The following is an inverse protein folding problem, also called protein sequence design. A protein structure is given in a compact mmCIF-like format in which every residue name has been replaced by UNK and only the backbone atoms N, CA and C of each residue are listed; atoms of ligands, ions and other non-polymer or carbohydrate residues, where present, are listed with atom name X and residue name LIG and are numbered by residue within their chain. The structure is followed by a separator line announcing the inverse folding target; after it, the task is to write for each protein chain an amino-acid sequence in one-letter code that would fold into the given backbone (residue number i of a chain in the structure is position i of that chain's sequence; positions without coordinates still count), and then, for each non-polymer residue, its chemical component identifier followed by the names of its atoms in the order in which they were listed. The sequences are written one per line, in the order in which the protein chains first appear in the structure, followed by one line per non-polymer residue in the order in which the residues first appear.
data_IF_212970675656
#
_entry.id   IF_212970675656
#
_cell.length_a   1.000
_cell.length_b   1.000
_cell.length_c   1.000
_cell.angle_alpha   90.00
_cell.angle_beta   90.00
_cell.angle_gamma   90.00
#
_symmetry.space_group_name_H-M   'P 1'
#
loop_
_entity.id
_entity.type
_entity.pdbx_description
1 polymer ?
#
# COMPACT_ATOMS: atom_id res chain seq x y z
N UNK A 1 23.05 -23.93 29.24
CA UNK A 1 23.10 -23.98 27.85
C UNK A 1 21.31 -23.49 27.25
N UNK A 2 20.62 -24.64 28.15
CA UNK A 2 19.14 -24.54 27.28
C UNK A 2 18.82 -23.59 28.26
N UNK A 3 18.80 -22.63 29.06
CA UNK A 3 17.97 -21.70 29.48
C UNK A 3 17.95 -19.93 28.36
N UNK A 4 19.43 -20.18 28.37
CA UNK A 4 19.64 -19.14 27.56
C UNK A 4 19.05 -19.07 25.93
N UNK A 5 19.21 -20.35 25.12
CA UNK A 5 18.02 -20.18 23.98
C UNK A 5 16.77 -20.14 23.95
N UNK A 6 16.21 -20.67 25.47
CA UNK A 6 14.97 -20.36 25.30
C UNK A 6 14.12 -18.47 25.92
N UNK A 7 14.87 -17.85 26.18
CA UNK A 7 15.20 -16.73 26.25
C UNK A 7 15.09 -15.79 25.40
N UNK A 8 15.95 -16.59 24.32
CA UNK A 8 16.48 -15.43 22.99
C UNK A 8 14.98 -15.85 21.73
N UNK A 9 14.69 -16.91 22.21
CA UNK A 9 13.62 -17.64 21.36
C UNK A 9 12.29 -16.68 21.67
N UNK A 10 11.59 -16.37 23.26
CA UNK A 10 10.66 -15.87 23.94
C UNK A 10 10.44 -14.27 22.71
N UNK A 11 12.39 -13.33 23.08
CA UNK A 11 12.21 -12.10 22.15
C UNK A 11 11.71 -11.82 21.46
N UNK A 12 12.54 -12.97 20.25
CA UNK A 12 12.01 -12.69 19.20
C UNK A 12 10.52 -13.06 18.80
N UNK A 13 10.12 -14.23 19.35
CA UNK A 13 8.32 -14.37 19.06
C UNK A 13 7.82 -13.10 20.10
N UNK A 14 8.33 -12.30 20.63
CA UNK A 14 7.54 -11.06 21.27
C UNK A 14 7.53 -9.95 19.95
N UNK A 15 9.23 -9.72 19.40
CA UNK A 15 8.83 -8.88 18.70
C UNK A 15 8.06 -9.20 17.32
N UNK A 16 8.26 -10.52 16.83
CA UNK A 16 6.98 -10.41 15.66
C UNK A 16 5.84 -10.38 16.04
N UNK A 17 5.34 -10.69 17.42
CA UNK A 17 3.99 -10.10 17.41
C UNK A 17 3.65 -8.63 17.11
N UNK A 18 5.00 -7.85 17.94
CA UNK A 18 4.23 -6.80 17.83
C UNK A 18 4.51 -6.18 16.79
N UNK A 19 5.64 -6.32 15.64
CA UNK A 19 5.02 -6.16 14.48
C UNK A 19 4.16 -6.21 13.48
N UNK A 20 3.22 -7.21 13.87
CA UNK A 20 2.08 -7.91 13.31
C UNK A 20 0.90 -6.93 14.08
N UNK A 21 0.56 -6.63 15.39
CA UNK A 21 0.02 -5.28 16.00
C UNK A 21 0.47 -4.29 15.15
N UNK A 22 1.76 -3.92 15.16
CA UNK A 22 1.86 -2.00 14.51
C UNK A 22 1.30 -2.34 13.03
N UNK A 23 1.98 -3.63 12.65
CA UNK A 23 1.13 -3.47 10.99
C UNK A 23 -0.28 -3.54 10.41
N UNK A 24 -0.83 -4.27 11.98
CA UNK A 24 -2.50 -4.25 11.79
C UNK A 24 -2.74 -3.05 11.86
N UNK A 25 -2.51 -2.58 13.39
CA UNK A 25 -3.03 -1.33 13.47
C UNK A 25 -2.89 -0.33 12.27
N UNK A 26 -1.57 -0.41 11.35
CA UNK A 26 -1.27 0.95 10.54
C UNK A 26 -2.17 0.77 9.31
N UNK A 27 -2.65 -0.46 9.10
CA UNK A 27 -3.77 -0.99 7.57
C UNK A 27 -5.22 -0.18 8.95
N UNK A 28 -5.68 -0.63 9.77
CA UNK A 28 -6.84 0.63 10.30
C UNK A 28 -6.39 2.01 10.29
N UNK A 29 -5.09 2.52 10.25
CA UNK A 29 -4.75 3.95 10.09
C UNK A 29 -4.95 4.37 8.55
N UNK A 30 -4.40 3.57 7.85
CA UNK A 30 -4.78 4.03 6.22
C UNK A 30 -5.97 3.69 6.47
N UNK A 31 -7.31 3.07 6.53
CA UNK A 31 -8.81 3.18 6.23
C UNK A 31 -9.27 4.19 6.68
N UNK A 32 -9.00 4.74 8.00
CA UNK A 32 -9.24 5.70 8.97
C UNK A 32 -8.99 7.18 7.96
N UNK A 33 -7.44 7.34 7.80
CA UNK A 33 -7.02 8.41 6.58
C UNK A 33 -8.27 8.37 4.99
N UNK A 34 -9.02 7.29 4.56
CA UNK A 34 -9.43 6.75 3.82
C UNK A 34 -10.74 7.49 3.48
N UNK A 35 -10.92 6.85 5.46
CA UNK A 35 -13.03 7.53 5.34
C UNK A 35 -12.88 9.52 5.36
N UNK A 36 -11.75 9.45 6.44
CA UNK A 36 -11.32 11.41 6.61
C UNK A 36 -11.19 11.88 5.19
N UNK A 37 -10.56 11.72 4.24
CA UNK A 37 -10.32 12.10 2.73
C UNK A 37 -11.48 11.88 1.80
N UNK A 38 -12.35 10.64 2.12
CA UNK A 38 -13.67 10.22 0.74
C UNK A 38 -14.82 10.79 1.83
N UNK A 39 -14.67 11.46 2.93
CA UNK A 39 -15.41 12.47 3.59
C UNK A 39 -15.50 13.74 3.04
N UNK A 40 -14.43 14.34 2.63
CA UNK A 40 -13.95 15.69 2.65
C UNK A 40 -13.63 16.70 3.83
N UNK A 41 -13.40 15.47 4.61
CA UNK A 41 -13.28 16.51 6.55
C UNK A 41 -11.75 16.34 6.83
N UNK A 42 -10.35 16.35 5.89
CA UNK A 42 -9.55 16.28 6.66
C UNK A 42 -8.45 17.20 6.57
N UNK A 43 -9.45 18.74 6.77
CA UNK A 43 -8.89 19.65 6.78
C UNK A 43 -9.99 20.35 8.08
N UNK A 44 -10.89 19.52 8.72
CA UNK A 44 -12.09 19.99 9.66
C UNK A 44 -11.13 20.06 10.86
N UNK A 45 -9.82 20.38 11.23
CA UNK A 45 -9.26 20.75 12.51
C UNK A 45 -8.18 21.57 11.77
N UNK A 46 -7.72 22.83 11.85
CA UNK A 46 -6.82 23.50 11.19
C UNK A 46 -5.33 23.56 11.79
N UNK A 47 -5.39 23.44 12.41
CA UNK A 47 -4.29 23.51 13.78
C UNK A 47 -3.13 22.55 14.16
N UNK A 48 -1.92 22.21 13.97
CA UNK A 48 -1.27 21.14 14.04
C UNK A 48 0.00 21.06 15.01
N UNK A 49 0.50 20.92 16.10
CA UNK A 49 0.38 19.78 16.75
C UNK A 49 -1.07 20.19 17.64
N UNK A 50 -2.14 20.63 18.01
CA UNK A 50 -3.17 20.83 19.13
C UNK A 50 -4.16 20.65 18.03
N UNK A 51 -5.56 20.55 18.55
CA UNK A 51 -6.75 20.71 18.06
C UNK A 51 -7.24 21.83 18.72
N UNK A 52 -8.04 22.79 17.86
CA UNK A 52 -8.78 23.47 18.39
C UNK A 52 -7.87 24.57 19.64
N UNK A 53 -6.34 24.32 19.55
CA UNK A 53 -6.02 25.39 20.52
C UNK A 53 -5.61 24.26 21.78
N UNK A 54 -6.43 23.23 22.02
CA UNK A 54 -6.58 21.71 23.08
C UNK A 54 -5.09 21.10 22.67
N UNK A 55 -4.45 20.53 23.91
CA UNK A 55 -3.66 19.64 23.72
C UNK A 55 -4.46 18.84 23.29
N UNK A 56 -3.57 18.10 22.11
CA UNK A 56 -4.44 17.07 21.06
C UNK A 56 -5.39 15.74 22.02
N UNK A 57 -4.59 15.17 23.02
CA UNK A 57 -4.84 13.99 24.15
C UNK A 57 -5.81 14.68 24.63
N UNK A 58 -6.13 15.86 25.11
CA UNK A 58 -6.62 16.49 26.06
C UNK A 58 -8.38 17.34 25.42
N UNK A 59 -8.12 16.67 24.54
CA UNK A 59 -9.51 17.64 23.49
C UNK A 59 -10.67 17.06 23.86
N UNK A 60 -11.92 18.00 24.66
CA UNK A 60 -12.78 17.60 24.68
C UNK A 60 -13.77 16.70 23.95
N UNK A 61 -14.33 15.62 24.37
CA UNK A 61 -15.48 14.73 23.96
C UNK A 61 -16.47 15.55 23.73
N UNK A 62 -16.85 16.55 23.83
CA UNK A 62 -18.47 17.22 23.37
C UNK A 62 -17.72 17.98 22.03
N UNK A 63 -16.39 17.88 21.86
CA UNK A 63 -15.92 19.03 20.76
C UNK A 63 -15.94 17.90 19.21
N UNK A 64 -15.90 16.03 19.72
CA UNK A 64 -15.94 15.27 18.89
C UNK A 64 -17.25 15.46 17.62
N UNK A 65 -17.44 16.00 16.85
CA UNK A 65 -18.75 16.19 16.42
C UNK A 65 -18.23 16.30 14.73
N UNK A 66 -18.89 15.74 13.70
CA UNK A 66 -19.39 16.02 12.58
C UNK A 66 -18.00 15.53 12.16
N UNK A 67 -16.73 16.18 11.23
CA UNK A 67 -15.50 16.03 10.46
C UNK A 67 -14.55 15.86 11.91
N UNK A 68 -14.46 17.00 12.32
CA UNK A 68 -13.83 16.70 13.86
C UNK A 68 -14.05 15.78 14.04
N UNK A 69 -14.82 14.75 14.52
CA UNK A 69 -14.84 13.32 14.99
C UNK A 69 -13.52 12.45 14.33
N UNK A 70 -13.51 12.83 12.55
CA UNK A 70 -13.34 11.87 11.65
C UNK A 70 -11.85 12.12 11.80
N UNK A 71 -11.64 13.22 11.38
CA UNK A 71 -9.93 14.05 11.50
C UNK A 71 -9.17 13.70 12.86
N UNK A 72 -9.95 14.00 14.35
CA UNK A 72 -9.57 14.15 15.37
C UNK A 72 -8.96 12.49 15.94
N UNK A 73 -9.97 11.39 15.03
CA UNK A 73 -10.06 10.40 15.81
C UNK A 73 -8.84 9.38 14.58
N UNK A 74 -8.39 9.71 13.42
CA UNK A 74 -7.39 9.48 12.75
C UNK A 74 -5.77 10.01 13.26
N UNK A 75 -5.86 11.16 13.82
CA UNK A 75 -4.90 11.82 14.47
C UNK A 75 -4.13 11.01 15.57
N UNK A 76 -5.13 10.52 16.91
CA UNK A 76 -5.08 10.06 17.78
C UNK A 76 -4.53 8.40 17.44
N UNK A 77 -5.11 7.87 16.22
CA UNK A 77 -4.50 6.53 15.55
C UNK A 77 -3.47 6.58 15.70
N UNK A 78 -2.52 7.64 14.43
CA UNK A 78 -1.68 7.88 14.07
C UNK A 78 -0.69 8.16 15.43
N UNK A 79 -0.67 9.03 16.28
CA UNK A 79 -0.04 8.81 17.24
C UNK A 79 -0.05 7.75 18.05
N UNK A 80 -0.83 6.73 18.06
CA UNK A 80 -0.66 5.10 18.76
C UNK A 80 0.02 4.61 17.40
N UNK A 81 -0.16 4.83 16.47
CA UNK A 81 0.96 4.00 15.15
C UNK A 81 2.47 4.32 15.33
N UNK A 82 2.47 5.88 15.66
CA UNK A 82 3.81 6.52 16.09
C UNK A 82 4.44 5.70 16.83
N UNK A 83 3.73 5.69 18.28
CA UNK A 83 4.57 5.29 19.69
C UNK A 83 4.86 3.21 19.21
N UNK A 84 3.76 2.79 18.99
CA UNK A 84 4.05 1.47 18.25
C UNK A 84 5.37 1.19 17.51
N UNK A 85 5.50 1.84 16.36
CA UNK A 85 6.65 1.95 15.87
C UNK A 85 7.76 2.77 16.56
N UNK A 86 7.88 3.21 17.03
CA UNK A 86 9.47 3.58 17.94
C UNK A 86 9.61 2.27 18.81
N UNK A 87 8.65 1.72 19.54
CA UNK A 87 9.04 0.79 20.20
C UNK A 87 9.38 -0.12 19.69
N UNK A 88 8.73 -0.72 18.33
CA UNK A 88 9.25 -1.57 17.44
C UNK A 88 10.80 -1.43 17.12
N UNK A 89 11.09 -0.17 16.99
CA UNK A 89 12.40 0.26 15.94
C UNK A 89 13.48 -0.05 17.04
N UNK A 90 12.98 0.85 18.56
CA UNK A 90 13.73 0.05 19.53
C UNK A 90 14.25 -1.18 20.15
N UNK A 91 13.08 -2.29 19.97
CA UNK A 91 13.13 -3.72 20.27
C UNK A 91 14.13 -4.24 19.29
N UNK A 92 13.90 -4.09 18.01
CA UNK A 92 14.69 -4.43 16.76
C UNK A 92 16.40 -3.88 17.12
N UNK A 93 16.53 -3.11 17.32
CA UNK A 93 17.97 -2.23 17.51
C UNK A 93 18.55 -3.23 19.02
N UNK A 94 18.31 -3.57 20.29
CA UNK A 94 18.07 -4.17 21.12
C UNK A 94 18.44 -5.65 20.88
N UNK A 95 17.34 -6.52 20.17
CA UNK A 95 17.29 -7.80 20.21
C UNK A 95 17.43 -8.30 18.56
N UNK A 96 18.20 -7.85 17.79
CA UNK A 96 17.71 -8.23 16.17
C UNK A 96 19.60 -8.62 16.10
N UNK A 97 19.98 -9.49 15.26
CA UNK A 97 21.74 -9.41 15.48
C UNK A 97 21.57 -9.19 13.26
N UNK A 98 21.13 -9.24 12.79
CA UNK A 98 20.84 -8.84 10.96
C UNK A 98 20.98 -7.55 10.97
N UNK A 99 22.03 -6.60 10.96
CA UNK A 99 22.02 -4.88 10.62
C UNK A 99 20.57 -4.78 9.85
N UNK A 100 20.27 -5.26 8.37
CA UNK A 100 19.71 -5.01 7.44
C UNK A 100 18.35 -4.74 8.51
N UNK A 101 18.03 -5.64 8.98
CA UNK A 101 16.80 -5.90 9.75
C UNK A 101 16.45 -4.16 10.52
N UNK A 102 17.36 -4.14 11.26
CA UNK A 102 17.74 -3.23 12.42
C UNK A 102 17.66 -1.80 11.83
N UNK A 103 18.25 -1.54 10.34
CA UNK A 103 18.30 -0.51 9.37
C UNK A 103 16.89 -0.13 8.72
N UNK A 104 15.87 -1.27 9.06
CA UNK A 104 14.51 -1.49 7.99
C UNK A 104 13.67 -1.03 9.38
N UNK A 105 13.97 -0.89 10.61
CA UNK A 105 13.48 -0.74 11.71
C UNK A 105 13.61 0.83 11.89
N UNK A 106 14.59 1.29 11.61
CA UNK A 106 15.41 2.80 11.98
C UNK A 106 14.22 3.62 10.70
N UNK A 107 14.49 2.80 9.67
CA UNK A 107 13.88 3.81 8.44
C UNK A 107 12.21 3.63 8.52
N UNK A 108 11.41 3.15 9.27
CA UNK A 108 9.98 2.70 9.18
C UNK A 108 10.01 3.70 10.49
N UNK A 109 10.98 4.14 11.53
CA UNK A 109 10.54 5.09 12.83
C UNK A 109 10.65 6.54 11.76
N UNK A 110 11.83 7.02 11.34
CA UNK A 110 11.92 7.95 10.42
C UNK A 110 10.89 8.28 9.31
N UNK A 111 10.52 7.48 8.45
CA UNK A 111 9.19 7.47 7.87
C UNK A 111 7.75 7.72 8.60
N UNK A 112 7.59 7.44 10.14
CA UNK A 112 6.40 7.32 10.48
C UNK A 112 6.76 9.16 11.52
N UNK A 113 7.49 9.49 11.59
CA UNK A 113 7.55 10.83 12.06
C UNK A 113 7.80 12.23 10.58
N UNK A 114 8.42 11.35 9.22
CA UNK A 114 8.39 12.24 8.32
C UNK A 114 6.56 12.03 8.06
N UNK A 115 5.85 11.07 8.21
CA UNK A 115 4.32 10.80 8.34
C UNK A 115 3.25 12.39 8.81
N UNK A 116 4.24 11.80 10.09
CA UNK A 116 3.28 12.93 11.23
C UNK A 116 3.51 14.55 10.64
N UNK A 117 4.91 14.77 10.00
CA UNK A 117 4.88 15.73 9.40
C UNK A 117 4.22 16.09 8.67
N UNK A 118 4.07 15.74 7.51
CA UNK A 118 3.62 16.06 6.13
C UNK A 118 1.78 16.07 6.45
N UNK A 119 1.38 15.05 7.53
CA UNK A 119 0.26 15.26 8.04
C UNK A 119 -0.46 16.56 8.46
N UNK A 120 0.93 16.65 9.44
CA UNK A 120 0.45 18.15 10.58
C UNK A 120 0.76 19.47 9.08
N UNK A 121 1.57 19.64 8.42
CA UNK A 121 1.93 20.66 7.16
C UNK A 121 1.08 20.54 5.88
N UNK A 122 0.18 19.45 5.74
CA UNK A 122 -1.11 19.45 4.85
C UNK A 122 -1.99 20.84 5.53
N UNK A 123 -2.15 20.51 6.97
CA UNK A 123 -3.24 20.89 7.56
C UNK A 123 -3.00 22.45 7.68
N UNK A 124 -1.70 22.74 8.08
CA UNK A 124 -1.18 23.98 8.83
C UNK A 124 -1.18 24.73 7.73
N UNK A 125 -0.72 24.39 6.55
CA UNK A 125 -0.50 24.65 4.93
C UNK A 125 -1.76 25.03 3.94
N UNK A 126 -2.82 24.85 4.50
CA UNK A 126 -3.77 24.10 4.00
C UNK A 126 -3.83 23.62 1.96
N UNK A 127 -2.60 22.79 2.15
CA UNK A 127 -1.98 22.49 0.32
C UNK A 127 -2.61 20.97 0.63
N UNK A 128 -3.64 20.39 -0.15
CA UNK A 128 -3.95 19.19 -0.38
C UNK A 128 -2.93 18.16 -1.13
N UNK A 129 -2.46 19.33 -2.25
CA UNK A 129 -1.04 18.57 -2.56
C UNK A 129 -0.43 17.86 -2.09
N UNK A 130 0.38 18.37 -0.54
CA UNK A 130 1.07 17.06 0.37
C UNK A 130 0.21 16.00 0.98
N UNK A 131 -1.02 15.81 0.48
CA UNK A 131 -1.36 14.80 1.33
C UNK A 131 -1.24 13.93 -0.13
N UNK A 132 -0.97 14.25 -0.90
CA UNK A 132 -0.65 12.96 -2.72
C UNK A 132 0.79 12.06 -1.89
N UNK A 133 1.69 12.70 -1.08
CA UNK A 133 3.05 12.15 -0.68
C UNK A 133 2.90 11.95 0.39
N UNK A 134 1.77 12.61 1.07
CA UNK A 134 1.46 11.77 2.59
C UNK A 134 1.00 10.12 2.46
N UNK A 135 -0.18 10.11 1.24
CA UNK A 135 -0.51 8.53 1.02
C UNK A 135 0.22 7.89 0.31
N UNK A 136 1.20 8.09 -0.61
CA UNK A 136 2.03 7.03 -0.93
C UNK A 136 3.24 6.90 -0.02
N UNK A 137 3.65 7.55 0.99
CA UNK A 137 4.48 7.19 1.68
C UNK A 137 3.93 6.60 2.72
N UNK A 138 2.12 6.65 3.67
CA UNK A 138 1.75 5.49 4.41
C UNK A 138 1.51 4.46 3.71
N UNK A 139 1.85 4.04 2.20
CA UNK A 139 1.16 2.98 1.88
C UNK A 139 2.21 2.44 1.50
N UNK A 140 3.60 2.82 1.46
CA UNK A 140 5.18 2.49 1.44
C UNK A 140 5.21 2.02 2.66
N UNK A 141 5.24 2.75 4.06
CA UNK A 141 5.62 2.54 5.28
C UNK A 141 4.69 1.18 5.49
N UNK A 142 3.79 1.16 5.32
CA UNK A 142 2.55 -0.25 5.43
C UNK A 142 3.27 -1.21 4.81
N UNK A 143 4.26 -1.35 3.70
CA UNK A 143 4.95 -2.53 2.85
C UNK A 143 6.17 -2.38 3.92
N UNK A 144 6.85 -1.53 3.95
CA UNK A 144 8.00 -1.91 4.80
C UNK A 144 7.66 -2.47 6.60
N UNK A 145 6.42 -2.08 6.79
CA UNK A 145 6.07 -2.86 8.15
C UNK A 145 6.07 -4.22 7.76
N UNK A 146 5.41 -4.76 6.70
CA UNK A 146 5.37 -6.26 5.96
C UNK A 146 6.57 -6.72 6.07
N UNK A 147 7.51 -5.68 5.24
CA UNK A 147 8.94 -6.62 5.50
C UNK A 147 10.09 -7.19 6.43
N UNK A 148 9.00 -6.48 7.92
CA UNK A 148 9.92 -6.65 9.39
C UNK A 148 9.09 -7.15 9.70
N UNK A 149 7.74 -7.42 9.42
CA UNK A 149 7.03 -8.55 10.13
C UNK A 149 7.64 -10.01 9.50
N UNK A 150 7.96 -10.18 8.25
CA UNK A 150 8.31 -11.26 7.44
C UNK A 150 9.79 -11.88 7.88
N UNK A 151 10.47 -10.88 8.17
CA UNK A 151 11.70 -10.71 8.43
C UNK A 151 11.70 -11.30 9.91
N UNK A 152 11.12 -10.31 11.36
CA UNK A 152 11.02 -11.14 12.53
C UNK A 152 10.30 -12.88 12.45
N UNK A 153 9.65 -13.03 11.41
CA UNK A 153 9.07 -14.49 12.01
C UNK A 153 9.77 -15.69 12.28
N UNK A 154 9.65 -16.42 13.10
CA UNK A 154 10.41 -17.65 13.39
C UNK A 154 10.75 -18.26 12.40
N UNK A 155 9.90 -18.76 11.50
CA UNK A 155 10.22 -19.65 10.41
C UNK A 155 11.04 -19.00 9.56
N UNK A 156 10.81 -17.61 9.51
CA UNK A 156 11.98 -17.03 8.52
C UNK A 156 13.52 -16.93 9.04
N UNK A 157 13.81 -16.59 10.13
CA UNK A 157 14.73 -16.68 10.83
C UNK A 157 15.50 -18.25 11.14
N UNK A 158 14.50 -19.52 10.95
CA UNK A 158 15.37 -20.85 10.90
C UNK A 158 15.59 -21.45 9.27
N UNK A 159 15.23 -20.32 8.45
CA UNK A 159 15.60 -21.02 7.25
C UNK A 159 14.28 -21.50 6.39
N UNK A 160 13.43 -22.21 7.09
CA UNK A 160 12.47 -22.51 7.39
C UNK A 160 10.85 -22.08 6.52
N UNK A 161 11.67 -21.04 5.55
CA UNK A 161 10.42 -20.21 4.77
C UNK A 161 10.54 -21.19 3.27
N UNK A 162 9.23 -21.35 2.67
CA UNK A 162 9.30 -22.64 1.58
C UNK A 162 10.00 -21.18 0.45
N UNK A 163 10.87 -21.46 -0.11
CA UNK A 163 11.94 -21.07 -1.27
C UNK A 163 10.83 -21.08 -2.07
N UNK A 164 10.47 -19.69 -2.87
CA UNK A 164 10.03 -20.01 -4.85
C UNK A 164 10.89 -20.30 -5.35
N UNK A 165 10.47 -21.29 -6.25
CA UNK A 165 12.15 -22.11 -7.42
C UNK A 165 12.25 -20.66 -7.75
N UNK A 166 13.59 -20.20 -8.43
CA UNK A 166 13.86 -18.93 -8.68
C UNK A 166 13.47 -19.13 -10.33
N UNK A 167 12.41 -18.10 -10.69
CA UNK A 167 12.04 -18.06 -11.88
C UNK A 167 12.32 -16.36 -12.25
N UNK A 168 13.47 -16.11 -13.15
CA UNK A 168 13.94 -14.82 -13.58
C UNK A 168 12.79 -14.01 -13.97
N UNK A 169 12.04 -14.66 -15.07
CA UNK A 169 11.03 -14.13 -15.72
C UNK A 169 9.52 -13.82 -14.61
N UNK A 170 9.38 -14.85 -13.89
CA UNK A 170 8.53 -14.22 -12.78
C UNK A 170 8.64 -13.20 -12.01
N UNK A 171 9.77 -13.15 -11.76
CA UNK A 171 10.26 -12.28 -10.84
C UNK A 171 10.19 -10.50 -11.32
N UNK A 172 10.20 -10.51 -12.89
CA UNK A 172 10.60 -9.17 -13.95
C UNK A 172 8.66 -8.71 -13.83
N UNK A 173 7.81 -9.62 -13.69
CA UNK A 173 6.53 -9.76 -14.29
C UNK A 173 6.62 -9.17 -13.01
N UNK A 174 6.19 -9.73 -11.52
CA UNK A 174 5.96 -9.68 -10.01
C UNK A 174 6.20 -8.30 -10.24
N UNK A 175 7.52 -7.44 -10.41
CA UNK A 175 8.06 -6.35 -10.00
C UNK A 175 7.59 -5.14 -10.59
N UNK A 176 7.40 -5.80 -12.66
CA UNK A 176 7.09 -4.30 -13.03
C UNK A 176 5.07 -4.62 -12.57
N UNK A 177 4.31 -5.82 -11.88
CA UNK A 177 2.92 -5.03 -11.20
C UNK A 177 2.64 -5.00 -10.28
N UNK A 178 4.08 -4.91 -9.45
CA UNK A 178 4.24 -3.83 -8.26
C UNK A 178 4.47 -2.35 -8.28
N UNK A 179 5.35 -2.34 -9.28
CA UNK A 179 5.65 -0.75 -10.12
C UNK A 179 4.31 -0.33 -10.67
N UNK A 180 3.67 -0.69 -11.73
CA UNK A 180 2.37 -0.64 -11.95
C UNK A 180 1.10 -0.23 -10.90
N UNK A 181 1.21 -0.99 -9.91
CA UNK A 181 0.03 -0.79 -8.75
C UNK A 181 0.61 0.12 -7.97
N UNK A 182 1.79 0.77 -7.63
CA UNK A 182 2.37 1.53 -7.15
C UNK A 182 2.06 3.27 -7.89
N UNK A 183 2.36 3.27 -9.06
CA UNK A 183 1.97 4.24 -10.45
C UNK A 183 0.11 4.46 -10.16
N UNK A 184 -0.36 3.47 -9.87
CA UNK A 184 -1.93 3.19 -9.97
C UNK A 184 -1.90 4.35 -8.70
N UNK A 185 -1.82 3.67 -7.75
CA UNK A 185 -1.83 4.27 -6.23
C UNK A 185 -1.39 5.88 -6.43
N UNK A 186 -0.47 6.35 -6.93
CA UNK A 186 -0.04 7.70 -7.27
C UNK A 186 -1.37 8.65 -8.16
N UNK A 187 -1.55 8.11 -9.27
CA UNK A 187 -2.97 8.43 -9.89
C UNK A 187 -4.02 8.89 -9.03
N UNK A 188 -4.24 7.65 -8.63
CA UNK A 188 -5.60 7.92 -7.46
C UNK A 188 -5.21 8.54 -6.46
N UNK A 189 -4.22 9.03 -5.96
CA UNK A 189 -3.84 10.15 -4.70
C UNK A 189 -4.25 11.23 -5.53
N UNK A 190 -3.47 11.58 -6.43
CA UNK A 190 -3.53 12.68 -7.15
C UNK A 190 -5.32 12.92 -7.90
N UNK A 191 -6.01 11.98 -8.31
CA UNK A 191 -7.16 11.92 -8.94
C UNK A 191 -8.30 12.42 -7.80
N UNK A 192 -7.68 12.15 -6.28
CA UNK A 192 -8.39 12.64 -5.01
C UNK A 192 -8.47 13.38 -4.84
N UNK A 193 -7.06 14.05 -4.67
CA UNK A 193 -6.38 15.79 -4.34
C UNK A 193 -7.04 16.69 -5.38
N UNK A 194 -6.85 16.49 -6.58
CA UNK A 194 -7.48 17.49 -7.47
C UNK A 194 -9.22 17.14 -8.09
N UNK A 195 -9.98 16.32 -7.33
CA UNK A 195 -11.40 16.32 -7.20
C UNK A 195 -11.85 15.81 -8.24
N UNK A 196 -11.16 14.93 -9.18
CA UNK A 196 -10.54 14.27 -10.47
C UNK A 196 -11.87 12.79 -10.11
N UNK A 197 -12.46 12.33 -9.36
CA UNK A 197 -12.77 11.16 -8.79
C UNK A 197 -14.32 10.61 -9.93
N UNK A 198 -14.98 12.08 -10.02
CA UNK A 198 -16.28 11.89 -10.97
C UNK A 198 -16.10 12.58 -12.28
N UNK A 199 -14.83 13.23 -12.85
CA UNK A 199 -14.87 13.52 -13.63
C UNK A 199 -15.30 13.52 -14.45
N UNK A 200 -15.44 12.01 -15.00
CA UNK A 200 -16.14 11.23 -15.97
C UNK A 200 -17.48 10.79 -15.61
N UNK A 201 -18.60 10.55 -15.48
CA UNK A 201 -19.79 10.15 -14.67
C UNK A 201 -19.84 8.63 -15.12
N UNK A 202 -19.43 8.28 -16.16
CA UNK A 202 -19.80 6.56 -16.44
C UNK A 202 -19.06 5.92 -17.10
N UNK A 203 -19.19 4.30 -16.67
CA UNK A 203 -18.43 3.51 -16.80
C UNK A 203 -19.26 2.30 -17.32
N UNK A 204 -17.98 1.62 -18.08
CA UNK A 204 -16.93 1.74 -18.85
C UNK A 204 -16.98 2.79 -19.66
N UNK A 205 -17.31 3.69 -20.12
CA UNK A 205 -17.32 4.67 -21.12
C UNK A 205 -17.15 5.92 -20.74
N UNK A 206 -16.55 6.84 -21.38
CA UNK A 206 -16.54 8.20 -20.88
C UNK A 206 -17.23 9.68 -22.04
N UNK A 207 -18.51 9.77 -21.13
CA UNK A 207 -19.33 10.93 -21.56
C UNK A 207 -19.99 9.76 -23.22
N UNK A 208 -20.26 8.16 -23.01
CA UNK A 208 -20.84 7.19 -23.91
C UNK A 208 -19.71 7.19 -24.89
N UNK A 209 -18.11 7.45 -25.03
CA UNK A 209 -17.41 7.07 -25.96
C UNK A 209 -16.19 6.47 -25.43
N UNK A 210 -15.21 6.04 -26.13
CA UNK A 210 -14.60 5.11 -25.54
C UNK A 210 -12.94 6.07 -24.88
N UNK A 211 -12.96 7.12 -25.59
CA UNK A 211 -12.05 8.18 -25.41
C UNK A 211 -12.89 9.82 -25.30
N UNK A 212 -12.90 10.16 -24.28
CA UNK A 212 -13.40 11.47 -24.22
C UNK A 212 -13.40 12.68 -25.42
N UNK A 213 -13.59 13.10 -26.28
CA UNK A 213 -13.87 14.95 -26.46
C UNK A 213 -13.15 15.65 -25.57
N UNK A 214 -12.20 16.52 -25.66
CA UNK A 214 -11.91 17.31 -24.45
C UNK A 214 -11.47 18.50 -25.15
N UNK A 215 -11.96 18.86 -26.75
CA UNK A 215 -11.53 19.83 -27.39
C UNK A 215 -12.45 20.91 -26.33
N UNK A 216 -12.27 22.72 -26.48
CA UNK A 216 -12.81 23.85 -25.69
C UNK A 216 -14.47 23.45 -25.81
N UNK A 217 -14.47 23.32 -27.58
CA UNK A 217 -16.32 23.66 -27.23
C UNK A 217 -17.23 22.02 -26.56
N UNK A 218 -16.48 20.91 -27.30
CA UNK A 218 -17.11 19.48 -26.66
C UNK A 218 -16.91 19.70 -24.87
N UNK A 219 -15.60 20.20 -24.30
CA UNK A 219 -15.85 20.61 -22.64
C UNK A 219 -16.88 21.77 -22.36
N UNK A 220 -16.95 22.73 -22.96
CA UNK A 220 -17.72 23.86 -22.51
C UNK A 220 -19.39 23.12 -22.22
N UNK A 221 -19.61 21.74 -23.39
CA UNK A 221 -21.30 20.65 -23.65
C UNK A 221 -21.03 20.50 -22.43
N UNK A 222 -19.81 19.63 -22.28
CA UNK A 222 -19.83 18.77 -21.20
C UNK A 222 -20.07 19.88 -19.88
N UNK A 223 -19.64 20.93 -19.67
CA UNK A 223 -19.85 21.48 -18.17
C UNK A 223 -21.08 22.39 -18.79
N UNK A 224 -21.39 22.82 -19.49
CA UNK A 224 -23.29 23.36 -19.64
C UNK A 224 -24.13 22.17 -19.27
N UNK A 225 -24.03 21.00 -19.27
CA UNK A 225 -24.68 19.83 -19.07
C UNK A 225 -24.53 19.70 -17.26
N UNK A 226 -22.91 19.65 -17.03
CA UNK A 226 -22.99 19.57 -15.78
C UNK A 226 -23.49 20.65 -14.11
N UNK A 227 -23.72 21.52 -15.12
CA UNK A 227 -24.22 22.93 -14.32
C UNK A 227 -25.38 22.51 -14.40
N UNK A 228 -26.23 22.50 -15.66
CA UNK A 228 -27.80 21.80 -15.48
C UNK A 228 -28.13 20.58 -14.63
N UNK A 229 -27.18 19.94 -14.36
CA UNK A 229 -27.55 18.64 -12.89
C UNK A 229 -26.84 18.80 -11.94
N UNK A 230 -26.51 20.39 -11.79
CA UNK A 230 -26.13 20.76 -9.91
C UNK A 230 -24.69 20.17 -9.96
N UNK A 231 -23.63 19.75 -11.09
CA UNK A 231 -22.66 19.20 -10.54
C UNK A 231 -21.75 20.35 -11.23
N UNK A 232 -20.31 20.25 -10.14
CA UNK A 232 -19.74 20.76 -10.59
C UNK A 232 -18.93 21.15 -11.87
N UNK A 233 -18.33 21.94 -12.25
CA UNK A 233 -17.52 21.64 -14.19
C UNK A 233 -16.33 21.08 -13.48
N UNK A 234 -15.73 20.40 -14.77
CA UNK A 234 -14.44 19.63 -14.89
C UNK A 234 -13.84 20.29 -16.08
N UNK A 235 -12.56 19.93 -16.12
CA UNK A 235 -11.39 20.69 -16.66
C UNK A 235 -10.89 19.37 -17.36
N UNK A 236 -10.05 19.31 -18.57
CA UNK A 236 -9.25 18.70 -19.66
C UNK A 236 -8.72 18.01 -18.57
N UNK A 237 -7.89 18.26 -17.56
CA UNK A 237 -6.71 17.83 -16.90
C UNK A 237 -7.40 16.55 -16.31
N UNK A 238 -8.25 16.90 -15.03
CA UNK A 238 -9.54 16.02 -14.50
C UNK A 238 -9.91 14.99 -15.30
N UNK A 239 -9.94 15.18 -16.67
CA UNK A 239 -10.56 13.90 -17.74
C UNK A 239 -9.75 13.07 -17.49
N UNK A 240 -8.47 13.69 -18.18
CA UNK A 240 -7.22 12.78 -18.78
C UNK A 240 -6.72 12.16 -17.41
N UNK A 241 -6.64 12.48 -16.30
CA UNK A 241 -6.44 11.85 -15.18
C UNK A 241 -6.76 11.14 -15.05
N UNK A 242 -8.14 10.82 -14.83
CA UNK A 242 -9.23 9.48 -14.60
C UNK A 242 -8.96 8.68 -15.56
N UNK A 243 -8.81 9.31 -17.24
CA UNK A 243 -8.74 8.35 -18.09
C UNK A 243 -7.39 7.29 -18.28
N UNK A 244 -5.97 8.17 -17.62
CA UNK A 244 -4.94 7.55 -17.47
C UNK A 244 -4.79 6.55 -16.37
N UNK A 245 -5.81 6.66 -15.03
CA UNK A 245 -6.03 5.59 -13.74
C UNK A 245 -6.86 4.50 -14.50
N UNK A 246 -7.95 5.15 -15.13
CA UNK A 246 -8.27 3.75 -16.06
C UNK A 246 -7.03 2.65 -17.31
N UNK A 247 -6.66 3.75 -17.91
CA UNK A 247 -5.26 3.43 -18.71
C UNK A 247 -4.85 2.00 -18.17
N UNK A 248 -3.92 2.67 -17.19
CA UNK A 248 -3.10 2.02 -15.94
C UNK A 248 -3.48 0.50 -15.20
N UNK A 249 -4.82 0.85 -15.13
CA UNK A 249 -5.85 -0.19 -14.19
C UNK A 249 -5.74 -1.45 -15.40
N UNK A 250 -5.66 -1.38 -16.80
CA UNK A 250 -5.62 -2.38 -17.74
C UNK A 250 -4.35 -2.89 -18.08
N UNK A 251 -3.50 -2.13 -17.72
CA UNK A 251 -2.17 -2.59 -18.15
C UNK A 251 -1.72 -3.74 -16.59
N UNK A 252 -2.22 -3.04 -15.20
CA UNK A 252 -2.31 -3.93 -14.08
C UNK A 252 -2.50 -5.25 -14.33
N UNK A 253 -4.12 -5.57 -14.73
CA UNK A 253 -4.94 -6.23 -15.02
C UNK A 253 -3.65 -7.32 -16.07
N UNK A 254 -3.43 -6.81 -16.85
CA UNK A 254 -2.51 -7.77 -18.13
C UNK A 254 -1.41 -7.80 -17.88
N UNK A 255 -0.70 -7.09 -16.88
CA UNK A 255 0.32 -7.80 -16.08
C UNK A 255 0.15 -8.74 -14.88
N UNK A 256 -0.78 -8.78 -13.93
CA UNK A 256 -0.67 -10.02 -13.09
C UNK A 256 -1.74 -10.84 -13.82
N UNK A 257 -2.46 -11.39 -15.07
CA UNK A 257 -2.53 -12.44 -15.63
C UNK A 257 -1.08 -12.79 -16.53
N UNK A 258 -0.39 -12.15 -16.85
CA UNK A 258 1.12 -12.64 -16.83
C UNK A 258 2.00 -13.44 -16.08
N UNK A 259 1.57 -12.61 -14.88
CA UNK A 259 2.22 -13.41 -13.19
C UNK A 259 1.58 -14.77 -13.10
N UNK A 260 0.36 -14.79 -13.04
CA UNK A 260 -0.57 -16.24 -13.18
C UNK A 260 -0.72 -17.07 -13.85
N UNK A 261 -0.23 -16.83 -15.24
CA UNK A 261 -0.04 -17.47 -16.54
C UNK A 261 1.31 -18.23 -16.51
N UNK A 262 2.54 -17.21 -16.06
CA UNK A 262 3.79 -17.58 -16.34
C UNK A 262 4.18 -19.19 -15.02
N UNK A 263 3.56 -18.52 -13.42
CA UNK A 263 3.35 -19.44 -12.29
C UNK A 263 2.81 -20.55 -12.53
N UNK A 264 1.40 -20.96 -13.55
CA UNK A 264 0.74 -21.62 -14.25
C UNK A 264 1.70 -22.79 -15.05
N UNK A 265 2.46 -22.39 -15.75
CA UNK A 265 3.11 -23.15 -16.78
C UNK A 265 4.19 -23.26 -15.88
N UNK A 266 4.80 -22.97 -15.13
CA UNK A 266 5.71 -23.52 -13.83
C UNK A 266 5.46 -24.40 -12.91
N UNK A 267 4.61 -26.03 -13.66
CA UNK A 267 4.43 -26.77 -12.55
C UNK A 267 5.05 -27.09 -11.15
N UNK A 268 6.70 -26.63 -11.07
CA UNK A 268 6.97 -26.75 -9.73
C UNK A 268 6.62 -25.87 -8.75
N UNK A 269 6.25 -24.79 -9.30
CA UNK A 269 6.20 -23.04 -8.39
C UNK A 269 4.28 -22.89 -7.65
N UNK A 270 3.44 -24.02 -7.47
CA UNK A 270 2.52 -24.46 -7.07
C UNK A 270 1.95 -23.23 -6.27
N UNK A 271 3.16 -22.74 -5.38
CA UNK A 271 2.52 -21.75 -4.33
C UNK A 271 2.65 -20.14 -4.96
N UNK A 272 3.68 -20.24 -6.01
CA UNK A 272 3.49 -19.41 -6.50
C UNK A 272 2.32 -18.86 -7.23
N UNK A 273 1.72 -19.35 -7.93
CA UNK A 273 0.61 -19.96 -8.93
C UNK A 273 -0.94 -19.26 -7.28
N UNK A 274 -0.85 -20.05 -6.40
CA UNK A 274 -1.91 -19.11 -5.71
C UNK A 274 -1.86 -17.95 -5.02
N UNK A 275 -0.47 -17.77 -4.88
CA UNK A 275 -0.10 -16.11 -4.99
C UNK A 275 -0.90 -15.24 -5.98
N UNK A 276 -0.48 -15.62 -7.06
CA UNK A 276 -0.63 -15.33 -8.64
C UNK A 276 -2.18 -15.20 -8.57
N UNK A 277 -3.03 -16.16 -7.87
CA UNK A 277 -4.62 -16.21 -8.46
C UNK A 277 -4.81 -15.57 -7.21
N UNK A 278 -4.54 -15.30 -6.18
CA UNK A 278 -5.09 -14.20 -5.13
C UNK A 278 -4.82 -12.75 -5.44
N UNK A 279 -3.52 -12.34 -6.19
CA UNK A 279 -3.85 -11.33 -6.44
C UNK A 279 -4.20 -10.88 -7.74
N UNK A 280 -4.63 -11.94 -8.75
CA UNK A 280 -5.31 -11.82 -9.99
C UNK A 280 -6.66 -11.29 -9.32
N UNK A 281 -7.33 -11.94 -8.42
CA UNK A 281 -8.66 -12.09 -7.83
C UNK A 281 -8.86 -11.19 -7.15
N UNK A 282 -8.03 -10.02 -6.51
CA UNK A 282 -7.08 -8.83 -5.77
C UNK A 282 -7.79 -8.20 -6.94
N UNK A 283 -6.77 -8.06 -8.17
CA UNK A 283 -7.02 -7.15 -9.10
C UNK A 283 -9.02 -7.25 -9.75
N UNK A 284 -9.28 -7.77 -9.93
CA UNK A 284 -10.52 -8.10 -10.40
C UNK A 284 -12.08 -7.25 -9.31
N UNK A 285 -11.47 -7.60 -8.09
CA UNK A 285 -12.47 -6.71 -7.45
C UNK A 285 -12.19 -5.27 -7.71
N UNK A 286 -10.84 -5.07 -7.34
CA UNK A 286 -10.19 -3.61 -7.39
C UNK A 286 -11.04 -3.16 -8.64
N UNK A 287 -11.19 -3.33 -10.39
CA UNK A 287 -11.61 -3.05 -11.53
C UNK A 287 -13.12 -2.91 -10.32
N UNK A 288 -13.43 -4.16 -10.12
CA UNK A 288 -15.64 -3.53 -9.66
C UNK A 288 -15.45 -2.59 -8.79
N UNK A 289 -14.75 -2.44 -7.67
CA UNK A 289 -14.69 -1.37 -6.83
C UNK A 289 -14.40 -0.09 -7.24
N UNK A 290 -13.77 -0.25 -8.46
CA UNK A 290 -13.26 1.17 -9.19
C UNK A 290 -14.41 1.83 -9.75
N UNK A 291 -15.50 0.40 -10.27
CA UNK A 291 -16.65 0.78 -11.29
C UNK A 291 -17.55 1.04 -10.40
N UNK A 292 -17.98 0.74 -9.28
CA UNK A 292 -18.99 0.82 -7.89
C UNK A 292 -18.65 2.53 -7.45
N UNK A 293 -17.50 2.59 -7.39
CA UNK A 293 -17.08 4.42 -6.92
C UNK A 293 -17.81 5.59 -7.76
N UNK A 294 -17.65 4.97 -8.69
CA UNK A 294 -18.33 5.85 -10.07
C UNK A 294 -19.80 5.37 -9.98
N UNK A 295 -20.82 4.73 -9.90
CA UNK A 295 -21.83 4.38 -9.95
C UNK A 295 -22.48 4.45 -8.93
N UNK A 296 -21.55 4.27 -7.76
CA UNK A 296 -22.31 4.99 -5.93
C UNK A 296 -22.14 6.62 -5.74
N UNK A 297 -21.78 7.12 -6.91
CA UNK A 297 -21.14 9.11 -6.65
C UNK A 297 -20.60 9.02 -5.88
N UNK A 298 -18.95 8.29 -5.71
CA UNK A 298 -18.20 8.38 -4.67
C UNK A 298 -18.57 8.18 -3.37
N UNK A 299 -19.62 7.66 -3.29
CA UNK A 299 -19.96 6.87 -1.80
C UNK A 299 -18.30 6.36 -0.96
N UNK A 300 -18.39 7.21 0.27
CA UNK A 300 -17.55 7.73 1.58
C UNK A 300 -16.45 6.12 1.71
N UNK A 301 -17.60 4.80 2.11
CA UNK A 301 -18.02 3.41 2.31
C UNK A 301 -16.87 2.58 1.05
N UNK A 302 -17.38 2.90 0.12
CA UNK A 302 -17.02 2.20 -1.24
C UNK A 302 -15.15 3.08 -1.92
N UNK A 303 -15.43 4.10 -1.50
CA UNK A 303 -14.05 4.93 -2.27
C UNK A 303 -12.95 4.95 -1.10
N UNK A 304 -13.45 3.93 0.23
CA UNK A 304 -12.32 3.78 0.79
C UNK A 304 -12.14 2.09 0.95
N UNK A 305 -12.81 0.96 0.71
CA UNK A 305 -12.92 0.04 0.39
C UNK A 305 -11.79 -0.05 -0.92
N UNK A 306 -12.02 0.57 -1.68
CA UNK A 306 -11.41 0.41 -2.93
C UNK A 306 -10.01 1.26 -2.64
N UNK A 307 -9.65 1.70 -2.25
CA UNK A 307 -8.56 2.42 -1.88
C UNK A 307 -7.83 1.31 -1.15
N UNK A 308 -8.12 1.10 0.36
CA UNK A 308 -7.87 -0.13 1.12
C UNK A 308 -7.32 -2.05 -0.06
N UNK A 309 -8.13 -2.12 -0.53
CA UNK A 309 -7.75 -3.17 -1.23
C UNK A 309 -6.68 -3.04 -2.27
N UNK A 310 -6.64 -1.93 -2.50
CA UNK A 310 -5.25 -1.27 -3.43
C UNK A 310 -4.04 -1.42 -2.61
N UNK A 311 -4.11 -0.43 -1.62
CA UNK A 311 -3.06 -1.26 -0.67
C UNK A 311 -2.47 -2.38 -0.10
N UNK A 312 -3.65 -3.22 -0.10
CA UNK A 312 -3.61 -4.98 0.40
C UNK A 312 -2.83 -5.87 -0.89
N UNK A 313 -3.53 -5.03 -2.07
CA UNK A 313 -2.80 -5.28 -3.81
C UNK A 313 -1.30 -4.98 -3.82
N UNK A 314 -0.83 -3.68 -3.63
CA UNK A 314 0.59 -3.22 -3.59
C UNK A 314 1.12 -3.76 -2.60
N UNK A 315 0.59 -4.00 -1.20
CA UNK A 315 1.65 -5.14 -0.37
C UNK A 315 1.41 -6.62 -0.79
N UNK A 316 0.55 -7.30 -1.08
CA UNK A 316 1.14 -8.65 -1.76
C UNK A 316 2.07 -8.66 -2.48
N UNK A 317 2.04 -7.66 -3.71
CA UNK A 317 3.02 -7.61 -4.55
C UNK A 317 4.63 -7.19 -4.29
N UNK A 318 4.50 -6.89 -3.12
CA UNK A 318 6.31 -6.09 -2.52
C UNK A 318 6.53 -7.37 -1.77
N UNK A 319 5.51 -7.92 -1.00
CA UNK A 319 5.81 -9.55 -0.13
C UNK A 319 5.88 -10.28 -1.19
N UNK A 320 5.56 -10.67 -2.22
CA UNK A 320 5.60 -11.69 -3.45
C UNK A 320 7.23 -11.82 -4.10
N UNK A 321 7.25 -9.68 -4.49
CA UNK A 321 8.89 -9.89 -4.66
C UNK A 321 9.83 -10.36 -3.58
N UNK A 322 9.68 -9.91 -2.85
CA UNK A 322 10.48 -10.16 -1.30
C UNK A 322 11.02 -11.53 -1.19
N UNK A 323 10.04 -12.45 -1.58
CA UNK A 323 10.19 -13.56 -1.48
C UNK A 323 10.85 -14.50 -3.18
N UNK A 324 10.07 -13.98 -3.94
CA UNK A 324 11.36 -14.39 -5.08
C UNK A 324 12.81 -13.97 -5.52
N UNK A 325 12.99 -12.97 -4.84
CA UNK A 325 14.46 -12.17 -4.13
C UNK A 325 14.92 -13.54 -3.78
N UNK A 326 14.54 -14.03 -2.25
CA UNK A 326 15.15 -14.48 -1.76
C UNK A 326 15.53 -15.76 -2.11
N UNK A 327 14.11 -16.72 -3.32
CA UNK A 327 14.53 -17.84 -3.33
C UNK A 327 15.73 -17.76 -4.12
N UNK A 328 15.64 -16.77 -5.67
CA UNK A 328 16.87 -16.66 -6.76
C UNK A 328 18.42 -17.22 -5.75
N UNK A 329 18.17 -16.22 -4.39
CA UNK A 329 19.26 -15.79 -3.68
C UNK A 329 20.04 -17.32 -2.77
N UNK A 330 18.51 -18.10 -2.27
CA UNK A 330 19.35 -19.25 -2.19
C UNK A 330 19.21 -20.34 -2.95
N UNK A 331 18.78 -20.55 -4.12
CA UNK A 331 19.24 -21.16 -5.43
C UNK A 331 20.66 -20.99 -5.63
N UNK A 332 21.60 -20.18 -5.72
CA UNK A 332 22.47 -19.46 -5.92
C UNK A 332 23.65 -20.34 -5.04
N UNK A 333 22.98 -20.79 -3.83
CA UNK A 333 23.99 -21.29 -3.09
C UNK A 333 24.13 -22.56 -2.93
N UNK A 334 22.79 -23.55 -3.21
CA UNK A 334 22.93 -24.99 -3.69
C UNK A 334 23.08 -25.50 -4.63
N UNK A 335 23.91 -25.03 -6.02
CA UNK A 335 24.36 -25.48 -6.65
C UNK A 335 25.38 -26.65 -6.37
N UNK A 336 25.62 -27.77 -6.23
CA UNK A 336 27.03 -28.19 -5.96
C UNK A 336 27.86 -28.05 -6.18
N UNK A 337 29.37 -27.81 -6.19
CA UNK A 337 30.28 -27.74 -6.80
C UNK A 337 30.80 -28.58 -7.30
N UNK A 338 30.52 -28.64 -8.67
CA UNK A 338 30.95 -29.94 -9.67
C UNK A 338 32.30 -30.10 -9.77
N UNK A 339 33.32 -29.30 -9.22
CA UNK A 339 34.03 -29.60 -8.78
C UNK A 339 34.77 -30.78 -8.00
N UNK A 340 33.79 -31.33 -6.72
CA UNK A 340 33.86 -32.21 -5.97
C UNK A 340 33.75 -33.82 -6.12
N UNK A 341 32.81 -33.75 -7.45
CA UNK A 341 32.34 -34.47 -7.91
C UNK A 341 33.62 -35.05 -9.01
N UNK A 342 34.55 -34.91 -9.29
CA UNK A 342 35.62 -34.94 -10.09
C UNK A 342 36.62 -36.03 -9.42
N UNK A 343 36.72 -35.40 -7.81
CA UNK A 343 37.84 -36.31 -6.94
C UNK A 343 37.81 -37.70 -6.55
N UNK A 344 36.16 -38.15 -6.55
CA UNK A 344 35.71 -39.82 -6.29
C UNK A 344 35.70 -40.24 -7.79
N UNK A 345 36.32 -39.97 -8.71
CA UNK A 345 36.63 -40.57 -9.83
C UNK A 345 37.79 -41.81 -10.02
N UNK A 346 39.07 -40.91 -9.80
CA UNK A 346 40.18 -40.89 -9.24
C UNK A 346 40.92 -41.74 -8.14
N UNK A 347 40.23 -42.49 -7.64
CA UNK A 347 40.52 -43.55 -6.60
C UNK A 347 39.66 -45.03 -6.85
N UNK A 348 39.16 -45.30 -7.99
CA UNK A 348 39.00 -46.24 -8.16
C UNK A 348 39.74 -47.21 -9.36
#
# INVERSE_FOLDING_TARGET
MGSQNSSLDLRRVGVHAWSWFTLASTFLLLCSGGIVTSKGVGMSVPDWPTTYGYNMFLFPISGWVGGIFYEHAHRLIASGVGLLTMILAAWLLAVEPRRWVKNLGVIAFVAVCVQGLLGGLRVSLFKDEIGIFHALLAQSFFCLLGIITIATSPKFFRGGWDVFIPDPVLKKLALLSTVLIFVQLALGATMRHEHAGLAIPDFPLAYGEILPDTAPTALDAINTKRLADDIVPTSAAQIWIQMAHRGVAIGIFLAVVSVALRAFRNLVARRALVWSCIWLLMIFCQVLLGAWTIWSNKAADVATIHMALGALSLFLGVIFCFRLHRGIQAGRFCVPDTQTARDFSSIA
#
